data_IF_752657186112
#
_entry.id   IF_752657186112
#
_cell.length_a   1.000
_cell.length_b   1.000
_cell.length_c   1.000
_cell.angle_alpha   90.00
_cell.angle_beta   90.00
_cell.angle_gamma   90.00
#
_symmetry.space_group_name_H-M   'P 1'
#
loop_
_entity.id
_entity.type
_entity.pdbx_description
1 polymer ?
#
# COMPACT_ATOMS: atom_id res chain seq x y z
N UNK A 1 -5.36 0.97 -8.31
CA UNK A 1 -4.70 -0.79 -8.23
C UNK A 1 -4.03 -0.93 -7.10
N UNK A 2 -4.36 -2.31 -6.57
CA UNK A 2 -3.40 -2.88 -5.83
C UNK A 2 -3.07 -3.93 -6.17
N UNK A 3 -1.49 -3.79 -5.33
CA UNK A 3 -0.64 -4.71 -6.21
C UNK A 3 0.45 -5.32 -4.31
N UNK A 4 0.96 -6.45 -5.28
CA UNK A 4 1.76 -7.12 -4.27
C UNK A 4 3.00 -7.15 -4.54
N UNK A 5 4.16 -6.32 -4.14
CA UNK A 5 5.42 -5.86 -4.65
C UNK A 5 6.15 -6.86 -3.70
N UNK A 6 7.48 -7.65 -4.76
CA UNK A 6 7.77 -9.51 -4.19
C UNK A 6 8.96 -8.38 -3.83
N UNK A 7 9.96 -7.55 -3.55
CA UNK A 7 10.72 -6.87 -3.16
C UNK A 7 10.78 -6.83 -1.48
N UNK A 8 9.50 -6.30 -1.33
CA UNK A 8 9.23 -5.89 -0.42
C UNK A 8 8.62 -6.87 0.83
N UNK A 9 8.21 -8.16 0.04
CA UNK A 9 6.60 -8.51 0.82
C UNK A 9 5.56 -8.05 1.19
N UNK A 10 5.29 -6.75 -0.01
CA UNK A 10 4.25 -6.06 0.97
C UNK A 10 3.20 -5.41 -0.17
N UNK A 11 2.22 -5.18 0.11
CA UNK A 11 0.58 -4.75 -0.42
C UNK A 11 0.59 -3.78 -0.10
N UNK A 12 0.34 -2.87 -1.52
CA UNK A 12 0.23 -1.38 -1.49
C UNK A 12 -0.90 -0.85 -2.71
N UNK A 13 -1.25 0.31 -2.62
CA UNK A 13 -1.70 1.04 -3.79
C UNK A 13 -0.61 1.62 -4.82
N UNK A 14 -0.71 1.72 -6.25
CA UNK A 14 -0.28 1.90 -7.11
C UNK A 14 -1.30 3.47 -6.86
N UNK A 15 0.07 4.98 -6.86
CA UNK A 15 -0.14 6.09 -6.89
C UNK A 15 0.41 6.28 -8.38
N UNK A 16 1.27 6.24 -8.63
CA UNK A 16 1.84 6.78 -10.12
C UNK A 16 2.88 5.84 -10.48
N UNK A 17 3.05 6.19 -11.72
CA UNK A 17 4.15 5.78 -12.60
C UNK A 17 5.16 6.48 -13.04
N UNK A 18 6.56 6.08 -12.63
CA UNK A 18 7.43 7.36 -13.72
C UNK A 18 8.86 6.43 -13.47
N UNK A 19 8.50 6.25 -15.38
CA UNK A 19 9.42 5.10 -16.32
C UNK A 19 9.08 4.07 -15.35
N UNK A 20 10.24 2.93 -15.65
CA UNK A 20 10.32 1.89 -15.35
C UNK A 20 9.84 1.46 -13.88
N UNK A 21 9.55 2.45 -13.20
CA UNK A 21 9.16 2.84 -11.63
C UNK A 21 7.51 2.65 -11.40
N UNK A 22 7.16 2.57 -10.21
CA UNK A 22 5.98 2.68 -9.83
C UNK A 22 6.04 2.92 -8.71
N UNK A 23 5.15 4.08 -7.95
CA UNK A 23 5.23 4.68 -6.56
C UNK A 23 3.94 3.98 -6.27
N UNK A 24 4.09 3.40 -5.17
CA UNK A 24 3.02 2.32 -4.28
C UNK A 24 2.84 3.37 -3.08
N UNK A 25 1.69 3.22 -2.32
CA UNK A 25 1.18 3.82 -1.14
C UNK A 25 0.03 2.79 -0.31
N UNK A 26 0.77 2.90 0.76
CA UNK A 26 -0.45 2.37 2.01
C UNK A 26 -0.77 3.36 2.71
N UNK A 27 -2.23 3.19 2.91
CA UNK A 27 -3.14 3.72 4.37
C UNK A 27 -2.64 4.04 5.38
N UNK A 28 -1.49 3.65 5.41
CA UNK A 28 -0.84 3.96 6.70
C UNK A 28 -0.08 5.35 6.22
N UNK A 29 0.04 5.51 5.54
CA UNK A 29 1.06 6.95 4.66
C UNK A 29 2.58 6.29 4.68
N UNK A 30 2.42 5.49 4.67
CA UNK A 30 3.92 4.36 3.73
C UNK A 30 3.70 4.94 2.29
N UNK A 31 5.03 5.49 1.49
CA UNK A 31 5.18 5.28 0.39
C UNK A 31 6.31 5.20 0.34
N UNK A 32 6.29 3.95 -1.28
CA UNK A 32 7.82 3.31 -1.87
C UNK A 32 7.90 3.44 -3.18
N UNK A 33 9.05 3.23 -3.73
CA UNK A 33 9.15 3.19 -5.34
C UNK A 33 9.53 1.44 -5.17
N UNK A 34 9.00 1.25 -6.39
CA UNK A 34 9.47 -0.41 -6.96
C UNK A 34 9.23 -0.57 -8.21
N UNK A 35 9.98 -1.40 -8.89
CA UNK A 35 10.23 -1.67 -10.70
C UNK A 35 9.07 -2.44 -10.89
N UNK A 36 8.31 -1.95 -12.13
CA UNK A 36 7.35 -2.58 -12.52
C UNK A 36 7.23 -3.99 -12.53
N UNK A 37 8.42 -4.74 -12.81
CA UNK A 37 8.33 -5.98 -12.73
C UNK A 37 8.73 -7.03 -11.55
N UNK A 38 8.85 -5.59 -10.48
CA UNK A 38 8.80 -6.67 -9.12
C UNK A 38 7.11 -6.88 -8.41
N UNK A 39 6.56 -6.31 -9.08
CA UNK A 39 5.05 -5.87 -8.49
C UNK A 39 3.94 -7.01 -9.29
N UNK A 40 3.36 -8.05 -8.73
CA UNK A 40 2.40 -8.05 -9.41
C UNK A 40 0.87 -7.51 -8.95
N UNK A 41 -0.33 -8.02 -9.75
CA UNK A 41 -1.54 -7.56 -9.39
C UNK A 41 -1.98 -8.13 -7.71
N UNK A 42 -2.21 -7.95 -6.89
CA UNK A 42 -2.98 -8.01 -6.02
C UNK A 42 -4.25 -8.91 -5.62
N UNK A 43 -4.15 -10.27 -5.18
CA UNK A 43 -5.21 -10.67 -4.87
C UNK A 43 -6.54 -10.36 -4.19
N UNK A 44 -7.80 -10.77 -4.27
CA UNK A 44 -8.61 -9.78 -3.64
C UNK A 44 -8.83 -10.15 -2.13
N UNK A 45 -8.12 -11.08 -1.86
CA UNK A 45 -8.11 -11.26 -0.40
C UNK A 45 -6.86 -10.27 0.05
N UNK A 46 -5.71 -9.67 -0.19
CA UNK A 46 -5.04 -8.85 -0.16
C UNK A 46 -5.20 -7.17 -0.12
N UNK A 47 -6.38 -7.24 -1.12
CA UNK A 47 -7.16 -6.42 -1.30
C UNK A 47 -7.76 -6.22 0.13
N UNK A 48 -8.65 -7.09 0.43
CA UNK A 48 -9.42 -6.39 1.94
C UNK A 48 -8.24 -6.59 3.32
N UNK A 49 -7.46 -7.35 3.11
CA UNK A 49 -6.15 -6.95 4.02
C UNK A 49 -5.82 -5.66 4.10
N UNK A 50 -5.59 -4.90 3.18
CA UNK A 50 -4.95 -3.39 2.81
C UNK A 50 -6.03 -2.34 3.11
N UNK A 51 -7.72 -3.14 2.88
CA UNK A 51 -8.64 -1.75 3.32
C UNK A 51 -8.53 -2.23 4.73
N UNK A 52 -8.61 -3.36 5.68
CA UNK A 52 -8.18 -3.88 6.85
C UNK A 52 -7.58 -2.62 7.61
N UNK A 53 -6.52 -2.99 7.26
CA UNK A 53 -5.10 -1.77 7.76
C UNK A 53 -5.23 -0.71 7.90
N UNK A 54 -5.91 0.33 6.33
CA UNK A 54 -6.45 0.95 6.38
C UNK A 54 -7.52 2.15 7.45
N UNK A 55 -8.09 1.07 7.60
CA UNK A 55 -9.70 0.85 8.44
C UNK A 55 -8.50 1.14 9.88
N UNK A 56 -8.26 0.30 10.30
CA UNK A 56 -7.48 -0.04 12.12
C UNK A 56 -6.55 1.36 12.24
N UNK A 57 -5.91 2.22 10.80
CA UNK A 57 -4.69 3.20 11.00
C UNK A 57 -5.76 3.94 11.16
N UNK A 58 -6.81 4.41 10.51
CA UNK A 58 -7.84 4.95 10.75
C UNK A 58 -8.73 5.61 12.18
N UNK A 59 -8.67 4.34 12.82
CA UNK A 59 -9.76 4.19 13.83
C UNK A 59 -8.08 4.89 15.25
N UNK A 60 -6.85 3.89 15.13
CA UNK A 60 -5.83 4.67 16.21
C UNK A 60 -5.65 6.21 16.00
N UNK A 61 -5.66 6.56 14.51
CA UNK A 61 -5.15 8.09 14.17
C UNK A 61 -6.69 8.94 15.01
N UNK A 62 -7.81 8.38 15.44
CA UNK A 62 -9.08 8.95 15.74
C UNK A 62 -9.41 8.85 17.89
N UNK A 63 -8.37 8.02 17.66
CA UNK A 63 -8.32 7.45 19.48
C UNK A 63 -7.17 8.37 19.83
N UNK A 64 -6.02 8.94 19.04
CA UNK A 64 -4.51 9.30 19.53
C UNK A 64 -5.13 11.16 19.80
N UNK A 65 -5.24 12.04 20.79
CA UNK A 65 -5.42 12.98 21.32
C UNK A 65 -3.89 13.45 20.40
N UNK A 66 -3.69 14.74 19.86
CA UNK A 66 -3.24 15.49 19.12
C UNK A 66 -1.87 15.58 20.47
N UNK A 67 -0.66 15.51 20.25
CA UNK A 67 0.29 16.22 20.86
C UNK A 67 0.55 17.61 20.60
#
# INVERSE_FOLDING_TARGET
>A
MVVYDRRYEMVGAIDDFVGPFVNLSRPTGLTWQSRWVSVRQGTPHELRQLKAIGALHRVQRKGLPRP
#
